data_IF_865306885567
#
_entry.id   IF_865306885567
#
_cell.length_a   1.000
_cell.length_b   1.000
_cell.length_c   1.000
_cell.angle_alpha   90.00
_cell.angle_beta   90.00
_cell.angle_gamma   90.00
#
_symmetry.space_group_name_H-M   'P 1'
#
loop_
_entity.id
_entity.type
_entity.pdbx_description
1 polymer ?
#
# COMPACT_ATOMS: atom_id res chain seq x y z
N UNK A 1 89.66 38.55 9.16
CA UNK A 1 89.91 37.68 7.86
C UNK A 1 89.53 36.25 8.10
N UNK A 2 88.76 36.34 7.05
CA UNK A 2 88.38 34.83 6.61
C UNK A 2 88.28 33.63 6.76
N UNK A 3 87.65 32.40 6.60
CA UNK A 3 87.09 31.88 5.62
C UNK A 3 86.27 30.38 6.27
N UNK A 4 84.64 30.29 6.07
CA UNK A 4 84.03 29.09 5.72
C UNK A 4 83.99 27.73 6.24
N UNK A 5 82.83 27.77 6.84
CA UNK A 5 82.90 26.10 7.33
C UNK A 5 82.03 25.34 6.26
N UNK A 6 82.19 23.60 5.87
CA UNK A 6 81.37 23.51 4.64
C UNK A 6 79.92 22.79 4.78
N UNK A 7 79.50 22.48 4.08
CA UNK A 7 78.00 22.41 3.95
C UNK A 7 77.04 21.35 4.74
N UNK A 8 76.16 21.40 5.36
CA UNK A 8 75.14 20.65 5.64
C UNK A 8 74.12 19.82 4.19
N UNK A 9 74.51 18.38 4.39
CA UNK A 9 73.52 18.12 3.47
C UNK A 9 72.11 17.84 4.00
N UNK A 10 70.94 18.22 3.27
CA UNK A 10 70.01 17.97 2.97
C UNK A 10 69.36 16.23 3.12
N UNK A 11 68.44 15.53 4.14
CA UNK A 11 67.50 14.65 4.09
C UNK A 11 66.52 14.99 4.81
N UNK A 12 65.48 14.54 4.45
CA UNK A 12 64.07 15.06 4.69
C UNK A 12 63.58 14.38 5.68
N UNK A 13 62.40 15.03 6.52
CA UNK A 13 61.39 14.29 6.87
C UNK A 13 60.28 15.08 7.06
N UNK A 14 59.19 15.35 6.12
CA UNK A 14 57.92 15.76 5.87
C UNK A 14 57.18 14.21 6.27
N UNK A 15 57.05 14.40 7.86
CA UNK A 15 55.79 13.20 8.66
C UNK A 15 54.73 14.06 8.77
N UNK A 16 54.34 13.84 6.81
CA UNK A 16 52.87 14.06 6.99
C UNK A 16 52.10 13.49 7.38
N UNK A 17 51.50 13.49 8.38
CA UNK A 17 50.48 13.11 9.31
C UNK A 17 49.60 13.01 7.88
N UNK A 18 48.99 11.90 6.95
CA UNK A 18 47.97 11.64 6.73
C UNK A 18 46.71 11.30 7.02
N UNK A 19 45.94 12.18 7.56
CA UNK A 19 44.33 12.51 8.10
C UNK A 19 44.13 11.59 7.08
N UNK A 20 43.69 10.40 8.09
CA UNK A 20 42.60 9.67 7.63
C UNK A 20 41.99 9.71 6.56
N UNK A 21 42.44 9.22 5.12
CA UNK A 21 41.64 9.56 4.42
C UNK A 21 40.17 9.14 4.59
N UNK A 22 39.12 9.93 3.93
CA UNK A 22 37.70 9.63 4.31
C UNK A 22 37.53 8.38 3.04
N UNK A 23 37.45 7.02 4.36
CA UNK A 23 37.45 5.70 3.50
C UNK A 23 36.35 5.55 3.04
N UNK A 24 35.59 6.43 2.53
CA UNK A 24 34.42 6.20 2.16
C UNK A 24 34.57 6.10 0.42
N UNK A 25 33.64 5.49 -0.01
CA UNK A 25 33.88 5.33 -1.73
C UNK A 25 33.41 6.49 -2.25
N UNK A 26 33.89 6.41 -3.73
CA UNK A 26 33.69 8.27 -4.39
C UNK A 26 32.17 8.84 -4.70
N UNK A 27 30.94 7.41 -4.36
CA UNK A 27 30.11 7.96 -5.03
C UNK A 27 29.65 7.97 -3.16
N UNK A 28 29.75 7.83 -2.02
CA UNK A 28 29.39 8.56 -1.03
C UNK A 28 30.00 9.56 -0.67
N UNK A 29 30.78 10.10 -1.61
CA UNK A 29 31.62 11.32 -1.17
C UNK A 29 30.41 12.72 -2.00
N UNK A 30 29.84 12.14 -2.61
CA UNK A 30 28.70 12.88 -3.46
C UNK A 30 27.94 13.89 -2.55
N UNK A 31 27.79 14.87 -2.66
CA UNK A 31 26.48 15.92 -2.18
C UNK A 31 25.24 14.98 -1.65
N UNK A 32 24.57 14.90 -1.06
CA UNK A 32 22.92 14.14 -0.97
C UNK A 32 22.39 14.52 -2.09
N UNK A 33 21.75 15.30 -2.41
CA UNK A 33 20.99 16.05 -3.76
C UNK A 33 21.79 14.89 -4.92
N UNK A 34 22.51 15.24 -4.92
CA UNK A 34 23.65 13.77 -5.90
C UNK A 34 23.38 12.20 -6.17
N UNK A 35 23.34 11.80 -4.58
CA UNK A 35 22.75 11.08 -4.31
C UNK A 35 21.01 10.24 -4.71
N UNK A 36 20.87 11.50 -4.26
CA UNK A 36 18.85 11.65 -4.20
C UNK A 36 18.63 11.35 -5.69
N UNK A 37 19.28 12.17 -6.45
CA UNK A 37 19.27 12.40 -8.14
C UNK A 37 19.74 10.82 -8.71
N UNK A 38 20.48 10.33 -8.74
CA UNK A 38 21.16 8.92 -8.45
C UNK A 38 20.04 8.05 -8.38
N UNK A 39 19.30 8.11 -7.24
CA UNK A 39 18.78 7.18 -6.90
C UNK A 39 17.14 7.08 -7.85
N UNK A 40 16.59 8.26 -7.63
CA UNK A 40 15.58 8.64 -8.36
C UNK A 40 15.72 8.37 -10.37
N UNK A 41 16.56 8.53 -10.53
CA UNK A 41 17.00 8.17 -12.09
C UNK A 41 17.01 6.49 -12.16
N UNK A 42 17.49 5.77 -11.09
CA UNK A 42 17.93 4.34 -11.21
C UNK A 42 16.32 3.62 -10.50
N UNK A 43 15.90 3.86 -9.54
CA UNK A 43 14.99 2.92 -8.75
C UNK A 43 15.58 2.09 -8.07
N UNK A 44 16.77 1.78 -7.54
CA UNK A 44 17.75 0.62 -7.79
C UNK A 44 17.46 0.77 -5.90
N UNK A 45 16.97 -0.31 -5.71
CA UNK A 45 16.59 -0.25 -3.53
C UNK A 45 18.04 -0.77 -3.69
N UNK A 46 18.70 -1.76 -4.16
CA UNK A 46 20.15 -2.16 -3.73
C UNK A 46 21.18 -1.43 -3.44
N UNK A 47 21.03 0.08 -4.12
CA UNK A 47 21.61 1.34 -3.62
C UNK A 47 21.69 1.57 -2.38
N UNK A 48 20.65 1.33 -1.32
CA UNK A 48 20.41 2.08 -0.12
C UNK A 48 20.81 1.04 0.72
N UNK A 49 20.98 -0.16 0.33
CA UNK A 49 21.42 -1.26 0.94
C UNK A 49 23.14 -1.34 0.76
N UNK A 50 23.62 -1.14 -0.42
CA UNK A 50 25.38 -1.19 -0.36
C UNK A 50 25.99 -0.44 0.74
N UNK A 51 25.06 0.66 1.13
CA UNK A 51 25.88 1.47 2.38
C UNK A 51 25.42 2.27 3.87
N UNK A 52 25.18 2.14 4.61
CA UNK A 52 24.50 2.78 5.20
C UNK A 52 24.73 4.36 5.25
N UNK A 53 25.91 4.63 4.92
CA UNK A 53 25.90 6.72 4.63
C UNK A 53 24.75 6.95 3.45
N UNK A 54 25.04 6.13 2.36
CA UNK A 54 23.81 6.40 1.10
C UNK A 54 22.34 5.87 1.57
N UNK A 55 21.93 4.91 2.57
CA UNK A 55 21.35 4.68 3.25
C UNK A 55 20.21 5.87 4.38
N UNK A 56 21.44 6.43 4.86
CA UNK A 56 21.07 7.48 5.99
C UNK A 56 20.81 8.51 4.79
N UNK A 57 21.69 9.18 3.64
CA UNK A 57 21.07 10.04 2.78
C UNK A 57 19.59 9.59 2.16
N UNK A 58 19.14 8.65 1.75
CA UNK A 58 18.37 7.98 1.24
C UNK A 58 16.88 7.94 2.37
N UNK A 59 17.18 8.36 3.39
CA UNK A 59 16.21 7.99 4.60
C UNK A 59 15.43 9.36 4.93
N UNK A 60 14.81 9.78 4.24
CA UNK A 60 13.97 10.91 4.02
C UNK A 60 12.16 10.89 3.85
N UNK A 61 11.95 11.43 4.95
CA UNK A 61 10.06 11.43 4.49
C UNK A 61 9.72 11.65 3.10
N UNK A 62 10.12 12.86 2.65
CA UNK A 62 10.22 13.56 0.91
C UNK A 62 10.43 12.47 0.16
N UNK A 63 11.69 11.97 0.23
CA UNK A 63 11.37 10.72 -0.58
C UNK A 63 10.69 9.36 -0.72
N UNK A 64 10.33 9.16 0.49
CA UNK A 64 9.07 8.37 0.74
C UNK A 64 8.07 8.48 0.46
N UNK A 65 7.55 9.76 0.00
CA UNK A 65 6.16 10.47 -0.14
C UNK A 65 6.37 9.97 -1.90
N UNK A 66 7.46 10.74 -2.37
CA UNK A 66 7.74 10.56 -4.16
C UNK A 66 8.30 9.40 -4.69
N UNK A 67 8.36 8.25 -3.92
CA UNK A 67 8.34 6.81 -4.14
C UNK A 67 6.90 6.08 -4.00
N UNK A 68 5.82 6.92 -3.09
CA UNK A 68 4.59 6.28 -3.03
C UNK A 68 3.88 6.61 -4.11
N UNK A 69 4.36 7.89 -4.49
CA UNK A 69 3.50 8.68 -5.26
C UNK A 69 3.68 7.76 -6.58
N UNK A 70 4.89 8.06 -7.10
CA UNK A 70 5.99 7.31 -8.43
C UNK A 70 4.83 6.03 -8.28
N UNK A 71 5.44 5.10 -7.34
CA UNK A 71 4.84 3.65 -7.70
C UNK A 71 2.95 3.15 -7.50
N UNK A 72 2.31 4.08 -6.81
CA UNK A 72 1.08 3.69 -6.81
C UNK A 72 0.19 4.54 -7.02
N UNK A 73 0.37 5.81 -7.88
CA UNK A 73 -0.33 6.74 -8.85
C UNK A 73 -1.12 5.74 -9.62
N UNK A 74 -2.33 6.00 -10.10
CA UNK A 74 -3.17 5.73 -11.10
C UNK A 74 -2.51 5.89 -12.40
N UNK A 75 -2.34 5.70 -13.60
CA UNK A 75 -1.36 5.56 -15.09
C UNK A 75 -3.03 6.03 -15.71
N UNK A 76 -3.55 6.78 -15.50
CA UNK A 76 -5.28 6.65 -16.83
C UNK A 76 -4.91 7.18 -17.85
N UNK A 77 -5.32 7.23 -18.93
CA UNK A 77 -5.09 7.92 -19.92
C UNK A 77 -5.29 9.60 -19.59
N UNK A 78 -5.75 10.07 -18.80
CA UNK A 78 -6.37 11.36 -18.09
C UNK A 78 -5.24 11.86 -17.25
N UNK A 79 -4.37 11.03 -16.84
CA UNK A 79 -3.54 11.43 -16.08
C UNK A 79 -1.93 11.56 -16.93
N UNK A 80 -1.90 11.10 -18.05
CA UNK A 80 -0.57 12.01 -18.46
C UNK A 80 -1.09 13.31 -19.38
N UNK A 81 -2.37 14.28 -19.40
CA UNK A 81 -2.52 15.29 -19.70
C UNK A 81 -2.28 15.90 -18.22
N UNK A 82 -1.08 16.12 -17.67
CA UNK A 82 -0.03 17.39 -17.11
C UNK A 82 -0.79 17.57 -15.74
N UNK A 83 -1.22 16.23 -15.47
CA UNK A 83 -1.79 16.14 -13.77
C UNK A 83 -0.84 15.65 -13.01
N UNK A 84 -0.16 14.70 -13.55
CA UNK A 84 1.30 14.28 -12.64
C UNK A 84 2.27 15.23 -13.09
N UNK A 85 2.14 16.10 -13.04
CA UNK A 85 3.22 17.42 -13.43
C UNK A 85 4.07 17.57 -11.89
N UNK A 86 5.44 18.02 -11.94
CA UNK A 86 6.19 18.68 -11.63
C UNK A 86 5.42 19.63 -11.00
N UNK A 87 5.78 20.15 -9.07
CA UNK A 87 6.11 19.13 -8.72
C UNK A 87 5.59 18.53 -8.05
N UNK A 88 4.29 17.59 -7.89
CA UNK A 88 4.09 16.46 -7.37
C UNK A 88 4.73 14.84 -7.63
N UNK A 89 4.89 14.99 -8.93
CA UNK A 89 6.36 13.97 -8.97
C UNK A 89 7.33 14.23 -9.85
N UNK A 90 8.84 13.70 -9.59
CA UNK A 90 9.85 13.51 -10.22
C UNK A 90 9.36 13.42 -11.81
N UNK A 91 10.25 14.55 -12.55
CA UNK A 91 10.00 15.08 -13.60
C UNK A 91 9.85 13.42 -14.88
N UNK A 92 10.44 12.34 -14.17
CA UNK A 92 10.39 10.81 -14.78
C UNK A 92 9.49 9.73 -14.69
N UNK A 93 8.50 10.45 -13.73
CA UNK A 93 7.16 9.81 -13.97
C UNK A 93 7.13 8.33 -14.46
N UNK A 94 7.06 8.97 -15.79
CA UNK A 94 6.11 8.13 -16.88
C UNK A 94 6.96 7.32 -17.97
N UNK A 95 8.26 6.79 -17.30
CA UNK A 95 9.30 6.20 -17.84
C UNK A 95 9.29 4.24 -17.75
N UNK A 96 8.09 4.56 -16.43
CA UNK A 96 8.38 2.96 -15.80
C UNK A 96 6.95 2.27 -16.75
N UNK A 97 7.46 1.38 -17.65
CA UNK A 97 6.40 0.21 -18.10
C UNK A 97 5.54 -0.91 -16.78
N UNK A 98 4.72 -1.48 -17.18
CA UNK A 98 3.59 -2.17 -15.95
C UNK A 98 4.44 -2.93 -15.38
N UNK A 99 5.38 -3.86 -15.70
CA UNK A 99 6.39 -5.02 -14.71
C UNK A 99 6.73 -3.84 -13.89
N UNK A 100 8.06 -2.81 -14.43
CA UNK A 100 8.93 -2.23 -13.49
C UNK A 100 8.15 -1.66 -12.24
N UNK A 101 6.64 -1.17 -12.80
CA UNK A 101 5.96 -0.54 -12.00
C UNK A 101 5.11 -1.01 -10.53
N UNK A 102 5.23 -2.41 -10.91
CA UNK A 102 4.89 -3.69 -9.91
C UNK A 102 5.89 -4.38 -9.12
N UNK A 103 7.22 -4.08 -9.65
CA UNK A 103 8.61 -4.93 -9.17
C UNK A 103 9.06 -3.61 -8.13
N UNK A 104 8.71 -1.99 -8.39
CA UNK A 104 8.62 -0.89 -7.47
C UNK A 104 7.74 -0.99 -6.53
N UNK A 105 6.26 -1.10 -6.60
CA UNK A 105 5.62 -1.46 -5.48
C UNK A 105 5.85 -2.50 -5.10
N UNK A 106 6.07 -3.69 -5.26
CA UNK A 106 6.46 -4.47 -4.02
C UNK A 106 8.03 -4.67 -3.14
N UNK A 107 9.06 -3.75 -3.99
CA UNK A 107 10.00 -3.50 -3.02
C UNK A 107 9.57 -1.88 -2.22
N UNK A 108 9.17 -1.20 -2.73
CA UNK A 108 8.51 -0.22 -1.35
C UNK A 108 7.73 -1.14 -0.32
N UNK A 109 6.66 -1.89 -0.46
CA UNK A 109 5.74 -2.64 0.63
C UNK A 109 6.74 -3.58 1.32
N UNK A 110 8.13 -3.96 0.83
CA UNK A 110 8.82 -4.58 1.75
C UNK A 110 9.57 -3.83 2.73
N UNK A 111 9.91 -2.27 2.85
CA UNK A 111 10.32 -1.57 3.33
C UNK A 111 9.52 -1.25 4.49
N UNK A 112 10.44 -1.20 5.58
CA UNK A 112 9.48 -1.02 7.39
C UNK A 112 9.04 0.66 6.76
N UNK A 113 9.54 1.50 6.40
CA UNK A 113 8.95 2.95 6.35
C UNK A 113 7.78 3.12 5.68
N UNK A 114 7.08 2.05 4.69
CA UNK A 114 5.91 2.31 4.08
C UNK A 114 5.19 1.92 5.29
N UNK A 115 4.16 3.10 5.93
CA UNK A 115 3.49 2.68 6.83
C UNK A 115 2.27 3.15 6.47
N UNK A 116 1.36 2.43 7.13
CA UNK A 116 -0.37 3.34 6.82
C UNK A 116 -0.37 4.57 6.83
N UNK A 117 0.20 4.95 7.73
CA UNK A 117 0.33 6.35 8.04
C UNK A 117 0.74 7.88 6.67
N UNK A 118 1.80 7.08 6.12
CA UNK A 118 2.27 7.49 5.24
C UNK A 118 1.47 7.32 4.03
N UNK A 119 1.36 6.02 3.99
CA UNK A 119 0.14 5.95 2.78
C UNK A 119 -0.86 6.76 2.84
N UNK A 120 -1.97 6.82 3.77
CA UNK A 120 -2.86 7.98 3.72
C UNK A 120 -2.15 9.44 3.72
N UNK A 121 -1.42 10.06 4.20
CA UNK A 121 -0.31 11.14 3.72
C UNK A 121 -0.59 11.78 2.65
N UNK A 122 -0.08 10.21 1.52
CA UNK A 122 -0.01 10.37 0.02
C UNK A 122 -1.19 10.44 -0.54
N UNK A 123 -2.30 9.56 -0.02
CA UNK A 123 -3.38 9.43 -0.33
C UNK A 123 -4.07 10.96 -0.43
N UNK A 124 -4.16 11.28 0.69
CA UNK A 124 -4.96 12.79 0.92
C UNK A 124 -4.24 13.45 -0.47
N UNK A 125 -3.21 14.15 0.14
CA UNK A 125 -2.62 15.03 -0.76
C UNK A 125 -2.47 14.74 -2.37
N UNK A 126 -3.04 13.49 -2.49
CA UNK A 126 -2.71 13.09 -3.72
C UNK A 126 -4.46 13.30 -4.71
N UNK A 127 -5.54 13.19 -3.66
CA UNK A 127 -7.16 13.38 -3.72
C UNK A 127 -7.21 15.20 -3.88
N UNK A 128 -6.33 15.61 -3.26
CA UNK A 128 -6.45 16.95 -2.85
C UNK A 128 -5.29 17.91 -4.44
N UNK A 129 -4.68 16.81 -4.81
CA UNK A 129 -3.79 17.30 -5.61
C UNK A 129 -4.68 17.37 -7.25
N UNK A 130 -5.62 15.69 -7.51
CA UNK A 130 -7.02 15.93 -8.65
C UNK A 130 -7.49 16.78 -8.63
N UNK A 131 -8.43 17.43 -7.28
CA UNK A 131 -9.16 18.49 -7.01
C UNK A 131 -8.90 19.46 -7.63
N UNK A 132 -7.43 20.02 -7.52
CA UNK A 132 -7.12 21.20 -7.69
C UNK A 132 -6.75 21.42 -9.20
N UNK A 133 -6.32 20.16 -9.42
CA UNK A 133 -6.02 20.58 -11.26
C UNK A 133 -6.98 20.61 -12.31
N UNK A 134 -8.30 19.12 -11.66
CA UNK A 134 -9.15 19.01 -12.70
C UNK A 134 -10.22 19.81 -12.60
N UNK A 135 -10.97 20.18 -11.21
CA UNK A 135 -11.35 20.78 -11.01
C UNK A 135 -11.63 22.44 -10.59
N UNK A 136 -10.40 23.04 -11.37
CA UNK A 136 -10.56 24.28 -11.86
C UNK A 136 -11.05 25.04 -12.38
N UNK A 137 -11.45 24.36 -13.28
CA UNK A 137 -11.70 25.05 -14.49
C UNK A 137 -13.46 24.41 -14.62
N UNK A 138 -13.76 23.74 -13.77
CA UNK A 138 -15.13 23.22 -13.76
C UNK A 138 -16.23 24.24 -12.81
N UNK A 139 -17.33 24.32 -13.36
CA UNK A 139 -18.12 25.28 -12.72
C UNK A 139 -18.95 24.55 -12.03
N UNK A 140 -19.22 24.89 -10.46
CA UNK A 140 -18.93 24.14 -9.62
C UNK A 140 -19.80 25.18 -8.91
N UNK A 141 -20.93 24.80 -7.96
CA UNK A 141 -21.98 25.46 -7.12
C UNK A 141 -21.05 26.16 -5.34
N UNK A 142 -21.16 26.91 -4.91
CA UNK A 142 -19.99 27.97 -4.27
C UNK A 142 -20.64 26.77 -2.66
N UNK A 143 -21.80 26.07 -2.95
CA UNK A 143 -21.84 25.54 -1.74
C UNK A 143 -21.09 23.83 -1.65
N UNK A 144 -21.12 23.45 -2.74
CA UNK A 144 -20.38 22.42 -3.57
C UNK A 144 -19.01 22.65 -3.64
N UNK A 145 -18.42 23.86 -3.80
CA UNK A 145 -16.95 24.45 -4.02
C UNK A 145 -16.22 23.89 -2.42
N UNK A 146 -17.24 24.78 -2.12
CA UNK A 146 -16.21 25.00 -0.33
C UNK A 146 -16.38 23.83 0.23
N UNK A 147 -17.49 23.06 -0.25
CA UNK A 147 -16.80 20.88 0.66
C UNK A 147 -15.78 20.23 -0.50
N UNK A 148 -15.47 21.11 -1.23
CA UNK A 148 -13.99 20.23 -2.09
C UNK A 148 -12.85 21.25 -1.69
N UNK A 149 -13.47 22.39 -1.13
CA UNK A 149 -11.99 23.28 -0.69
C UNK A 149 -11.81 22.84 0.96
N UNK A 150 -12.73 22.33 1.57
CA UNK A 150 -12.52 21.71 2.97
C UNK A 150 -12.90 20.06 2.72
N UNK A 151 -11.89 19.14 3.12
CA UNK A 151 -12.04 17.92 3.00
C UNK A 151 -11.87 17.29 4.64
N UNK A 152 -11.40 18.02 5.06
CA UNK A 152 -10.99 17.23 6.68
C UNK A 152 -11.39 16.71 6.87
N UNK A 153 -13.35 16.92 7.33
CA UNK A 153 -14.36 16.57 8.29
C UNK A 153 -14.55 14.59 7.56
N UNK A 154 -14.39 15.17 6.16
CA UNK A 154 -14.15 13.57 5.38
C UNK A 154 -13.04 12.73 5.85
N UNK A 155 -12.08 12.96 5.51
CA UNK A 155 -10.79 12.38 6.37
C UNK A 155 -10.78 11.87 7.85
N UNK A 156 -11.55 12.72 8.65
CA UNK A 156 -11.65 12.25 10.36
C UNK A 156 -12.74 11.09 10.23
N UNK A 157 -13.67 11.23 9.33
CA UNK A 157 -14.78 10.21 9.73
C UNK A 157 -14.74 8.83 8.94
N UNK A 158 -13.90 8.76 7.54
CA UNK A 158 -13.90 7.94 6.93
C UNK A 158 -13.69 6.25 7.64
N UNK A 159 -14.55 5.31 7.34
CA UNK A 159 -14.42 4.33 7.72
C UNK A 159 -12.96 3.67 7.25
N UNK A 160 -12.11 3.46 7.98
CA UNK A 160 -10.59 2.78 7.55
C UNK A 160 -10.91 1.28 6.87
N UNK A 161 -10.93 0.76 7.34
CA UNK A 161 -11.58 -0.98 7.01
C UNK A 161 -12.63 -0.89 5.90
N UNK A 162 -13.02 -0.30 5.33
CA UNK A 162 -14.16 -0.32 4.34
C UNK A 162 -13.78 -1.20 3.08
N UNK A 163 -14.21 -2.56 3.31
CA UNK A 163 -13.66 -3.50 2.02
C UNK A 163 -14.24 -3.31 0.65
N UNK A 164 -15.16 -2.25 0.58
CA UNK A 164 -16.53 -1.79 -0.22
C UNK A 164 -17.76 -3.01 -0.46
N UNK A 165 -18.79 -2.90 -0.64
CA UNK A 165 -19.80 -3.78 -0.81
C UNK A 165 -19.33 -4.73 -1.70
N UNK A 166 -19.27 -6.09 -1.26
CA UNK A 166 -18.68 -7.04 -2.30
C UNK A 166 -17.30 -6.64 -3.30
N UNK A 167 -16.54 -5.94 -2.67
CA UNK A 167 -15.27 -5.30 -3.53
C UNK A 167 -15.50 -4.42 -4.70
N UNK A 168 -17.16 -4.02 -4.71
CA UNK A 168 -17.06 -2.95 -5.41
C UNK A 168 -17.58 -1.74 -4.34
N UNK A 169 -17.41 -0.51 -5.43
CA UNK A 169 -17.01 0.72 -4.58
C UNK A 169 -18.24 1.37 -5.31
N UNK A 170 -19.19 1.44 -4.04
CA UNK A 170 -20.38 2.66 -3.88
C UNK A 170 -20.75 3.85 -4.75
N UNK A 171 -21.39 5.01 -4.64
CA UNK A 171 -21.64 5.97 -5.90
C UNK A 171 -20.21 7.16 -5.54
N UNK A 172 -19.99 6.80 -4.14
CA UNK A 172 -18.63 8.00 -3.61
C UNK A 172 -19.42 8.45 -2.15
N UNK A 173 -18.74 8.48 -1.33
CA UNK A 173 -18.70 8.99 -0.03
C UNK A 173 -18.78 10.70 -0.08
N UNK A 174 -18.60 11.45 -1.19
CA UNK A 174 -18.81 12.71 -1.25
C UNK A 174 -18.97 12.74 -3.21
N UNK A 175 -19.94 13.30 -3.33
CA UNK A 175 -20.41 13.58 -4.65
C UNK A 175 -20.97 15.05 -5.09
N UNK A 176 -20.05 15.83 -5.91
CA UNK A 176 -20.06 17.08 -6.21
C UNK A 176 -20.72 17.19 -7.68
N UNK A 177 -21.37 18.26 -7.90
CA UNK A 177 -21.98 18.42 -9.36
C UNK A 177 -21.49 19.28 -9.86
N UNK A 178 -21.16 19.24 -11.25
CA UNK A 178 -20.02 20.02 -11.97
C UNK A 178 -20.93 20.63 -13.53
N UNK A 179 -20.00 21.25 -14.28
CA UNK A 179 -19.95 21.68 -15.38
C UNK A 179 -19.07 22.01 -16.39
N UNK A 180 -18.95 21.44 -17.34
CA UNK A 180 -17.47 21.94 -18.23
C UNK A 180 -17.74 23.00 -19.06
N UNK A 181 -17.03 23.98 -18.88
CA UNK A 181 -17.11 25.27 -19.25
C UNK A 181 -17.12 25.77 -20.52
N UNK A 182 -16.57 24.72 -21.35
CA UNK A 182 -16.55 25.03 -23.33
C UNK A 182 -17.72 24.15 -23.49
N UNK A 183 -18.50 23.07 -22.99
CA UNK A 183 -19.17 22.20 -23.50
C UNK A 183 -20.79 22.80 -22.40
N UNK A 184 -20.68 23.00 -21.28
CA UNK A 184 -21.58 22.56 -20.86
C UNK A 184 -22.04 22.04 -20.14
N UNK A 185 -21.55 20.95 -20.12
CA UNK A 185 -22.03 18.78 -20.25
C UNK A 185 -21.96 19.23 -18.29
N UNK A 186 -23.01 18.42 -17.74
CA UNK A 186 -23.17 18.17 -16.85
C UNK A 186 -22.12 16.52 -16.36
N UNK A 187 -21.17 16.87 -15.30
CA UNK A 187 -20.48 16.41 -14.64
C UNK A 187 -20.90 15.63 -13.65
N UNK A 188 -20.31 15.09 -12.75
CA UNK A 188 -20.14 15.06 -11.67
C UNK A 188 -18.46 14.69 -10.95
N UNK A 189 -18.70 14.82 -10.13
CA UNK A 189 -17.33 14.23 -8.77
C UNK A 189 -17.13 13.47 -7.79
N UNK A 190 -16.94 12.56 -7.61
CA UNK A 190 -17.15 11.70 -7.05
C UNK A 190 -15.81 11.07 -6.13
N UNK A 191 -15.75 10.91 -4.88
CA UNK A 191 -14.58 11.21 -3.88
C UNK A 191 -14.71 9.75 -3.24
N UNK A 192 -13.88 8.83 -3.13
CA UNK A 192 -14.30 8.08 -1.99
C UNK A 192 -12.99 7.75 -1.12
N UNK A 193 -12.81 8.14 -0.24
CA UNK A 193 -11.52 8.53 0.76
C UNK A 193 -11.07 7.44 1.39
N UNK A 194 -11.84 6.32 1.69
CA UNK A 194 -11.06 5.26 2.18
C UNK A 194 -9.88 4.49 1.16
N UNK A 195 -10.44 4.85 -0.05
CA UNK A 195 -10.10 4.34 -1.28
C UNK A 195 -8.77 5.08 -2.04
N UNK A 196 -8.76 6.92 -1.73
CA UNK A 196 -7.91 7.28 -2.38
C UNK A 196 -8.58 8.02 -4.05
N UNK A 197 -9.60 7.61 -3.84
CA UNK A 197 -10.57 7.59 -4.91
C UNK A 197 -11.19 8.78 -5.40
N UNK A 198 -10.49 9.87 -6.52
CA UNK A 198 -11.52 10.64 -7.49
C UNK A 198 -11.68 10.40 -8.73
N UNK A 199 -12.97 10.64 -9.11
CA UNK A 199 -13.37 10.21 -10.59
C UNK A 199 -14.14 11.14 -10.88
N UNK A 200 -14.03 11.96 -11.95
CA UNK A 200 -14.83 13.03 -13.07
C UNK A 200 -15.30 12.43 -13.84
N UNK A 201 -16.89 12.55 -14.07
CA UNK A 201 -17.62 11.46 -14.88
C UNK A 201 -18.83 12.25 -15.31
N UNK A 202 -18.95 12.30 -16.84
CA UNK A 202 -20.82 12.28 -17.03
C UNK A 202 -21.85 12.17 -16.31
N UNK A 203 -22.95 12.62 -16.46
CA UNK A 203 -24.02 11.95 -16.34
C UNK A 203 -24.52 11.06 -16.51
N UNK A 204 -24.31 9.65 -16.68
CA UNK A 204 -24.59 8.65 -17.03
C UNK A 204 -25.25 7.43 -15.89
N UNK A 205 -26.47 6.97 -16.56
CA UNK A 205 -27.33 6.41 -15.62
C UNK A 205 -26.53 4.82 -14.97
N UNK A 206 -25.77 4.26 -16.10
CA UNK A 206 -24.89 3.70 -15.96
C UNK A 206 -23.30 3.56 -15.56
N UNK A 207 -22.61 2.90 -14.75
CA UNK A 207 -21.63 3.46 -13.74
C UNK A 207 -20.86 2.67 -14.37
N UNK A 208 -19.19 3.10 -15.21
CA UNK A 208 -18.45 2.89 -15.45
C UNK A 208 -17.22 3.67 -14.76
N UNK A 209 -15.98 2.51 -14.75
CA UNK A 209 -14.72 3.20 -13.68
C UNK A 209 -14.49 3.65 -14.80
N UNK A 210 -14.45 4.43 -15.81
CA UNK A 210 -13.63 5.22 -16.56
C UNK A 210 -12.91 6.55 -15.40
N UNK A 211 -11.12 6.44 -16.27
CA UNK A 211 -10.53 7.38 -15.38
C UNK A 211 -10.42 7.84 -14.09
N UNK A 212 -10.47 6.88 -13.46
CA UNK A 212 -10.40 6.61 -11.99
C UNK A 212 -9.11 6.77 -11.43
N UNK A 213 -8.95 8.13 -10.77
CA UNK A 213 -7.86 8.53 -10.10
C UNK A 213 -7.94 8.09 -8.98
N UNK A 214 -6.36 7.35 -8.81
CA UNK A 214 -6.64 6.43 -7.32
C UNK A 214 -4.84 6.51 -7.18
N UNK A 215 -4.94 6.44 -5.69
CA UNK A 215 -3.70 6.08 -4.75
C UNK A 215 -4.24 5.50 -3.82
N UNK A 216 -3.68 4.19 -3.17
CA UNK A 216 -2.73 3.05 -4.37
C UNK A 216 -3.68 2.54 -5.37
N UNK A 217 -2.60 2.48 -6.07
CA UNK A 217 -3.50 1.83 -7.35
C UNK A 217 -2.33 0.72 -7.64
N UNK A 218 -2.58 -0.50 -7.57
CA UNK A 218 -1.88 -1.65 -8.16
C UNK A 218 -2.27 -1.87 -9.89
N UNK A 219 -1.53 -2.70 -10.39
CA UNK A 219 -2.37 -2.80 -11.72
C UNK A 219 -3.01 -4.21 -11.21
N UNK A 220 -4.31 -4.12 -12.54
CA UNK A 220 -4.96 -5.44 -12.78
C UNK A 220 -4.84 -6.43 -13.36
N UNK A 221 -3.51 -6.55 -14.30
CA UNK A 221 -2.97 -7.39 -14.96
C UNK A 221 -1.95 -7.88 -14.18
N UNK A 222 -0.92 -7.07 -13.73
CA UNK A 222 0.27 -7.75 -13.27
C UNK A 222 0.31 -7.19 -11.60
N UNK A 223 -0.69 -7.43 -10.74
CA UNK A 223 -0.18 -7.07 -9.26
C UNK A 223 0.77 -6.99 -8.64
N UNK A 224 0.93 -6.05 -7.37
CA UNK A 224 2.37 -6.58 -6.78
C UNK A 224 2.05 -7.59 -5.86
N UNK A 225 2.66 -8.24 -4.84
CA UNK A 225 3.10 -9.18 -4.06
C UNK A 225 2.57 -8.64 -2.97
N UNK A 226 1.86 -8.65 -1.77
CA UNK A 226 1.59 -8.45 -0.48
C UNK A 226 2.72 -8.95 0.39
N UNK A 227 3.70 -8.15 0.60
CA UNK A 227 4.75 -8.24 1.79
C UNK A 227 4.40 -9.54 2.91
N UNK A 228 5.40 -10.45 3.17
CA UNK A 228 4.93 -11.62 4.13
C UNK A 228 5.37 -10.34 5.22
N UNK A 229 5.84 -9.41 5.83
CA UNK A 229 5.89 -8.72 7.29
C UNK A 229 4.48 -8.33 7.61
N UNK A 230 3.23 -8.11 6.55
CA UNK A 230 2.38 -7.49 6.39
C UNK A 230 1.32 -8.78 6.68
N UNK A 231 1.84 -9.78 6.71
CA UNK A 231 1.11 -11.34 6.87
C UNK A 231 1.25 -12.40 7.79
N UNK A 232 1.95 -11.57 8.92
CA UNK A 232 2.91 -12.04 10.18
C UNK A 232 2.05 -11.42 11.73
N UNK A 233 2.41 -12.20 12.69
CA UNK A 233 2.47 -10.96 13.84
C UNK A 233 3.70 -10.38 14.11
N UNK A 234 3.95 -9.11 14.91
CA UNK A 234 2.73 -8.88 15.61
C UNK A 234 1.57 -8.00 14.90
N UNK A 235 0.54 -7.95 15.22
CA UNK A 235 -0.45 -7.39 14.15
C UNK A 235 -1.13 -6.26 15.19
N UNK A 236 0.08 -5.30 14.51
CA UNK A 236 -0.92 -3.70 15.31
C UNK A 236 -1.95 -3.11 14.27
N UNK A 237 -2.47 -1.94 15.03
CA UNK A 237 -3.81 -1.11 14.42
C UNK A 237 -3.02 -0.93 12.78
N UNK A 238 -1.63 -0.26 12.75
CA UNK A 238 -1.63 0.41 11.70
C UNK A 238 -1.39 -0.42 10.34
N UNK A 239 -0.70 -1.66 10.85
CA UNK A 239 -0.77 -2.78 9.66
C UNK A 239 -1.88 -3.27 9.52
N UNK A 240 -2.75 -3.46 10.42
CA UNK A 240 -4.07 -4.38 10.09
C UNK A 240 -4.90 -3.34 9.23
N UNK A 241 -4.57 -1.68 9.43
CA UNK A 241 -5.13 -0.52 7.90
C UNK A 241 -4.48 -0.61 6.70
N UNK A 242 -3.16 -0.98 6.92
CA UNK A 242 -2.19 -1.00 5.68
C UNK A 242 -2.72 -2.18 4.56
N UNK A 243 -3.11 -3.44 5.92
CA UNK A 243 -3.40 -4.36 5.44
C UNK A 243 -4.62 -4.09 4.28
N UNK A 244 -5.78 -4.09 5.27
CA UNK A 244 -6.90 -3.77 4.17
C UNK A 244 -6.98 -2.43 3.46
N UNK A 245 -6.16 -1.64 3.20
CA UNK A 245 -6.13 -0.83 2.43
C UNK A 245 -5.58 -1.56 0.81
N UNK A 246 -4.65 -2.69 1.11
CA UNK A 246 -4.09 -3.02 -0.22
C UNK A 246 -4.53 -4.38 -0.56
N UNK A 247 -5.40 -5.13 0.10
CA UNK A 247 -6.00 -6.62 0.50
C UNK A 247 -6.51 -6.74 -1.61
N UNK A 248 -7.38 -5.50 -1.60
CA UNK A 248 -7.84 -5.78 -3.04
C UNK A 248 -6.74 -5.47 -4.19
N UNK A 249 -5.51 -4.64 -3.88
CA UNK A 249 -4.92 -4.07 -4.34
C UNK A 249 -3.32 -5.42 -5.18
N UNK A 250 -3.07 -6.04 -3.84
CA UNK A 250 -2.15 -6.81 -3.75
C UNK A 250 -2.30 -8.13 -3.97
N UNK A 251 -1.36 -9.16 -4.10
CA UNK A 251 -2.15 -9.96 -4.28
C UNK A 251 -1.34 -11.02 -2.62
N UNK A 252 -2.34 -11.69 -2.63
CA UNK A 252 -1.76 -12.72 -1.10
C UNK A 252 -1.43 -14.16 -2.23
N UNK A 253 -1.56 -14.72 -2.30
CA UNK A 253 -1.78 -15.85 -3.30
C UNK A 253 -1.12 -16.14 -4.24
N UNK A 254 -0.75 -16.93 -4.94
CA UNK A 254 -0.02 -16.94 -6.42
C UNK A 254 -1.24 -18.24 -6.84
N UNK A 255 -1.91 -18.89 -6.61
CA UNK A 255 -2.74 -20.24 -6.80
C UNK A 255 -3.91 -20.25 -6.36
N UNK A 256 -4.76 -21.00 -6.42
CA UNK A 256 -6.06 -21.43 -5.64
C UNK A 256 -5.74 -22.60 -4.88
N UNK A 257 -4.83 -22.70 -3.87
CA UNK A 257 -4.05 -23.52 -2.72
C UNK A 257 -4.44 -22.61 -1.95
N UNK A 258 -4.00 -21.06 -1.89
CA UNK A 258 -4.29 -20.17 -0.75
C UNK A 258 -2.99 -20.62 0.23
N UNK A 259 -1.97 -21.32 0.14
CA UNK A 259 -1.39 -21.23 1.03
C UNK A 259 -1.30 -20.29 2.30
N UNK A 260 -0.36 -19.06 1.87
CA UNK A 260 -0.15 -18.05 2.59
C UNK A 260 -1.91 -17.93 3.14
N UNK A 261 -2.50 -17.38 2.75
CA UNK A 261 -3.98 -17.45 3.14
C UNK A 261 -4.44 -17.81 4.30
N UNK A 262 -4.32 -19.22 4.18
CA UNK A 262 -4.84 -20.35 5.43
C UNK A 262 -3.85 -20.69 5.99
N UNK A 263 -2.95 -20.47 6.02
CA UNK A 263 -0.95 -20.42 7.06
C UNK A 263 -1.47 -19.34 7.97
N UNK A 264 -2.13 -18.19 7.48
CA UNK A 264 -2.41 -16.94 8.54
C UNK A 264 -3.49 -17.29 9.43
N UNK A 265 -4.85 -17.51 8.60
CA UNK A 265 -5.62 -18.32 9.58
C UNK A 265 -5.39 -19.19 10.91
N UNK A 266 -4.40 -20.41 10.20
CA UNK A 266 -4.12 -21.40 11.13
C UNK A 266 -3.47 -21.26 12.12
N UNK A 267 -2.20 -20.04 11.94
CA UNK A 267 -1.22 -19.36 13.13
C UNK A 267 -2.45 -18.76 14.23
N UNK A 268 -3.19 -18.05 13.26
CA UNK A 268 -4.44 -17.19 14.61
C UNK A 268 -5.02 -17.82 15.42
N UNK A 269 -5.31 -19.21 14.76
CA UNK A 269 -6.25 -19.91 16.03
C UNK A 269 -5.39 -20.53 16.86
N UNK A 270 -3.91 -20.83 16.70
CA UNK A 270 -2.86 -21.40 17.27
C UNK A 270 -2.78 -20.40 18.50
N UNK A 271 -2.24 -19.19 17.76
CA UNK A 271 -2.57 -17.73 18.73
C UNK A 271 -3.01 -17.79 19.66
N UNK A 272 -4.62 -18.55 19.55
CA UNK A 272 -5.73 -17.66 20.10
C UNK A 272 -6.26 -16.08 20.07
N UNK A 273 -5.50 -15.57 18.60
CA UNK A 273 -6.06 -14.18 18.72
C UNK A 273 -7.00 -14.05 17.66
N UNK A 274 -8.32 -13.86 18.73
CA UNK A 274 -9.77 -14.15 17.40
C UNK A 274 -9.78 -12.48 16.17
N UNK A 275 -9.64 -11.85 17.37
CA UNK A 275 -9.86 -10.53 16.80
C UNK A 275 -9.49 -10.10 15.52
N UNK A 276 -8.37 -10.34 15.33
CA UNK A 276 -7.27 -10.26 14.38
C UNK A 276 -8.06 -11.84 13.14
N UNK A 277 -8.42 -12.53 13.73
CA UNK A 277 -9.22 -13.93 13.08
C UNK A 277 -9.98 -13.02 12.68
N UNK A 278 -11.32 -12.33 13.12
CA UNK A 278 -12.48 -11.97 12.99
C UNK A 278 -12.28 -10.71 11.50
N UNK A 279 -11.40 -10.29 11.96
CA UNK A 279 -10.82 -8.72 11.22
C UNK A 279 -10.98 -9.40 10.06
N UNK A 280 -9.82 -10.49 9.34
CA UNK A 280 -9.02 -10.84 8.43
C UNK A 280 -10.32 -11.23 7.49
N UNK A 281 -11.35 -12.24 8.08
CA UNK A 281 -12.96 -13.18 7.80
C UNK A 281 -13.21 -11.85 6.83
N UNK A 282 -13.34 -10.57 6.93
CA UNK A 282 -14.77 -9.52 6.72
C UNK A 282 -13.57 -9.10 5.40
N UNK A 283 -12.10 -9.32 5.41
CA UNK A 283 -11.38 -8.98 4.18
C UNK A 283 -12.40 -9.02 2.44
N UNK A 284 -11.37 -8.84 1.95
CA UNK A 284 -11.54 -9.51 0.67
C UNK A 284 -10.20 -9.49 -0.09
N UNK A 285 -9.09 -10.50 -0.72
CA UNK A 285 -8.14 -10.73 -0.81
C UNK A 285 -8.18 -10.75 -1.80
N UNK A 286 -7.26 -11.02 -2.92
CA UNK A 286 -6.48 -10.80 -4.47
C UNK A 286 -5.36 -12.50 -4.50
N UNK A 287 -5.93 -12.64 -5.41
CA UNK A 287 -4.96 -13.72 -5.86
C UNK A 287 -4.53 -13.66 -7.28
N UNK A 288 -3.06 -14.08 -7.13
CA UNK A 288 -2.37 -13.46 -8.81
C UNK A 288 -3.04 -14.18 -9.95
N UNK A 289 -3.75 -15.50 -9.90
CA UNK A 289 -4.69 -15.85 -11.15
C UNK A 289 -5.96 -15.59 -11.11
N UNK A 290 -6.59 -15.34 -10.43
CA UNK A 290 -8.13 -14.51 -10.05
C UNK A 290 -8.20 -13.05 -10.52
N UNK A 291 -8.52 -12.99 -11.28
CA UNK A 291 -8.84 -10.91 -11.20
C UNK A 291 -9.66 -10.16 -10.16
N UNK A 292 -10.81 -11.37 -9.50
CA UNK A 292 -11.57 -10.85 -8.49
C UNK A 292 -11.05 -10.83 -7.61
N UNK A 293 -11.50 -9.67 -6.53
CA UNK A 293 -11.23 -10.10 -4.77
C UNK A 293 -12.46 -11.01 -4.75
N UNK A 294 -11.73 -12.18 -3.66
CA UNK A 294 -12.54 -13.09 -2.56
C UNK A 294 -12.57 -12.40 -1.28
N UNK A 295 -13.53 -13.06 -0.60
CA UNK A 295 -13.12 -13.17 0.70
C UNK A 295 -12.57 -14.22 1.18
N UNK A 296 -11.59 -13.72 2.60
CA UNK A 296 -9.77 -14.60 2.92
C UNK A 296 -10.40 -15.87 3.15
N UNK A 297 -10.23 -16.62 2.02
CA UNK A 297 -10.44 -18.10 2.83
C UNK A 297 -10.75 -19.05 3.75
N UNK A 298 -11.73 -19.69 3.79
CA UNK A 298 -11.86 -20.34 5.29
C UNK A 298 -11.71 -21.93 4.47
N UNK A 299 -11.16 -22.40 4.79
CA UNK A 299 -10.80 -24.05 4.35
C UNK A 299 -11.28 -24.86 5.13
N UNK A 300 -11.73 -26.59 5.32
CA UNK A 300 -11.71 -27.63 5.90
C UNK A 300 -10.86 -28.18 6.70
N UNK A 301 -9.62 -27.66 6.68
CA UNK A 301 -8.33 -27.88 7.83
C UNK A 301 -8.99 -26.60 8.95
N UNK A 302 -9.02 -25.27 8.43
CA UNK A 302 -8.98 -24.44 10.07
C UNK A 302 -10.67 -24.83 10.66
N UNK A 303 -11.14 -25.60 10.30
CA UNK A 303 -12.23 -26.19 11.35
C UNK A 303 -11.87 -26.94 12.14
N UNK A 304 -10.86 -28.10 11.54
CA UNK A 304 -10.14 -29.19 12.50
C UNK A 304 -9.49 -28.55 13.55
N UNK A 305 -8.74 -26.99 13.20
CA UNK A 305 -7.26 -26.65 14.08
C UNK A 305 -8.04 -25.87 15.31
N UNK A 306 -9.27 -24.88 14.68
CA UNK A 306 -9.62 -24.56 16.10
C UNK A 306 -10.65 -25.56 16.72
N UNK A 307 -11.22 -26.51 16.38
CA UNK A 307 -11.53 -27.61 17.03
C UNK A 307 -10.61 -28.22 18.11
N UNK A 308 -9.31 -28.76 17.66
CA UNK A 308 -7.80 -29.16 18.53
C UNK A 308 -7.86 -27.94 19.51
N UNK A 309 -7.70 -27.14 19.37
CA UNK A 309 -7.29 -25.64 19.64
C UNK A 309 -8.76 -25.46 21.01
N UNK A 310 -9.70 -25.54 20.70
CA UNK A 310 -10.61 -25.53 21.85
C UNK A 310 -10.59 -26.21 22.85
N UNK A 311 -10.88 -25.50 23.86
CA UNK A 311 -10.90 -26.44 25.15
C UNK A 311 -12.21 -27.65 25.38
N UNK A 312 -11.87 -28.74 25.18
CA UNK A 312 -12.58 -30.11 25.70
C UNK A 312 -14.39 -29.16 26.22
N UNK A 313 -14.68 -28.19 27.50
CA UNK A 313 -14.87 -28.28 28.50
C UNK A 313 -16.43 -27.03 27.56
N UNK A 314 -15.15 -26.32 26.71
CA UNK A 314 -16.24 -24.97 26.38
C UNK A 314 -16.00 -25.05 25.03
N UNK A 315 -16.09 -25.95 24.13
CA UNK A 315 -16.09 -26.23 22.65
C UNK A 315 -17.59 -25.37 22.04
N UNK A 316 -18.44 -24.68 22.83
CA UNK A 316 -19.36 -24.30 22.13
C UNK A 316 -19.04 -22.59 22.43
N UNK A 317 -18.48 -21.97 23.27
CA UNK A 317 -18.22 -20.60 23.43
C UNK A 317 -16.90 -20.80 22.90
N UNK A 318 -16.32 -21.41 22.24
CA UNK A 318 -15.11 -21.30 21.47
C UNK A 318 -15.36 -20.29 20.41
N UNK A 319 -14.78 -19.18 20.48
CA UNK A 319 -15.06 -17.94 19.94
C UNK A 319 -14.83 -17.95 18.58
N UNK A 320 -13.77 -18.77 18.10
CA UNK A 320 -13.24 -18.67 16.48
C UNK A 320 -14.63 -20.11 15.97
N UNK A 321 -14.96 -21.06 16.85
CA UNK A 321 -15.58 -22.43 16.38
C UNK A 321 -17.24 -21.72 15.76
N UNK A 322 -17.40 -20.85 16.92
CA UNK A 322 -19.01 -20.20 17.35
C UNK A 322 -18.91 -19.29 15.77
N UNK A 323 -17.96 -18.63 15.28
CA UNK A 323 -17.76 -17.79 14.00
C UNK A 323 -17.78 -18.85 12.80
N UNK A 324 -17.15 -19.64 13.08
CA UNK A 324 -16.64 -20.50 11.95
C UNK A 324 -17.83 -21.26 11.35
N UNK A 325 -18.59 -22.38 12.65
CA UNK A 325 -19.84 -22.80 12.17
C UNK A 325 -21.30 -22.33 12.25
N UNK A 326 -21.56 -20.87 12.31
CA UNK A 326 -22.49 -19.88 12.01
C UNK A 326 -22.62 -19.17 10.87
N UNK A 327 -21.56 -18.41 10.72
CA UNK A 327 -20.95 -17.95 9.47
C UNK A 327 -20.50 -18.58 8.08
N UNK A 328 -19.52 -19.44 8.67
CA UNK A 328 -18.69 -20.27 7.87
C UNK A 328 -19.21 -21.51 7.27
N UNK A 329 -20.27 -21.71 7.85
CA UNK A 329 -21.00 -23.08 7.63
C UNK A 329 -20.87 -23.93 6.61
N UNK A 330 -21.59 -22.96 5.15
CA UNK A 330 -21.56 -22.64 3.89
C UNK A 330 -20.44 -23.17 3.38
N UNK A 331 -19.21 -22.93 3.73
CA UNK A 331 -17.44 -23.36 2.98
C UNK A 331 -17.20 -24.93 3.45
N UNK A 332 -18.19 -25.51 4.15
CA UNK A 332 -17.84 -26.86 4.44
C UNK A 332 -17.93 -28.08 3.36
N UNK A 333 -17.10 -28.23 2.70
CA UNK A 333 -17.79 -29.24 1.66
C UNK A 333 -18.60 -30.67 2.18
N UNK A 334 -20.05 -31.24 1.62
CA UNK A 334 -20.79 -32.11 1.93
C UNK A 334 -19.99 -33.55 2.07
N UNK A 335 -19.07 -33.62 1.05
CA UNK A 335 -18.32 -34.66 1.57
C UNK A 335 -17.39 -35.16 2.80
N UNK A 336 -17.05 -34.23 4.03
CA UNK A 336 -16.53 -33.90 4.64
C UNK A 336 -17.26 -34.43 5.92
N UNK A 337 -17.38 -35.87 6.24
CA UNK A 337 -18.37 -36.08 6.90
C UNK A 337 -17.39 -36.32 8.66
N UNK A 338 -16.09 -35.38 8.71
CA UNK A 338 -15.62 -35.43 9.56
C UNK A 338 -15.65 -33.88 10.46
N UNK A 339 -15.61 -33.35 9.63
CA UNK A 339 -15.87 -31.50 10.02
C UNK A 339 -17.63 -31.81 10.51
N UNK A 340 -18.67 -32.16 9.82
CA UNK A 340 -20.11 -32.61 9.80
C UNK A 340 -20.45 -33.39 11.27
N UNK A 341 -19.80 -34.18 11.86
CA UNK A 341 -19.83 -34.56 13.07
C UNK A 341 -19.56 -33.29 13.97
N UNK A 342 -18.46 -32.91 13.88
CA UNK A 342 -17.85 -31.51 15.09
C UNK A 342 -18.95 -30.44 15.06
N UNK A 343 -19.62 -30.38 13.93
CA UNK A 343 -21.13 -29.22 13.67
C UNK A 343 -22.11 -29.78 14.58
N UNK A 344 -22.13 -31.13 14.66
CA UNK A 344 -23.41 -31.88 15.05
C UNK A 344 -22.80 -32.01 16.95
N UNK A 345 -21.56 -32.50 16.91
CA UNK A 345 -21.45 -32.00 18.24
C UNK A 345 -21.39 -30.61 19.11
N UNK A 346 -21.28 -29.59 17.97
CA UNK A 346 -21.19 -28.13 18.32
C UNK A 346 -23.01 -27.46 18.66
N UNK A 347 -23.68 -28.49 17.55
CA UNK A 347 -25.22 -28.15 17.84
C UNK A 347 -25.85 -28.43 18.90
N UNK A 348 -25.51 -30.10 19.43
CA UNK A 348 -25.87 -30.78 20.53
C UNK A 348 -25.91 -30.20 22.16
N UNK A 349 -24.89 -29.51 22.30
CA UNK A 349 -24.32 -29.00 23.58
C UNK A 349 -24.99 -27.51 23.54
#
# INVERSE_FOLDING_TARGET
MALHSPPNPAGGRWSGMSSPTDARAPIERLPVELIHKIFFLSLEFNFPRASAHIAAALSNEVIYTWLIRVAFSSANPSSSSGVLVHPFLPAHYFSLDADQKTELQTEILRCQWCTASLMRKCQREYVEHIIRQKCSDLIISPQDRARLDNLDPYWETMDRYSNATHGKRGKGDLIVSARHPDTGEHLKVAIWFNFGSVQIRERSPVFHETDLFRLPCCSTTHPCRMPDHLLRSPWTEEKLELLSLLSNEAYIDEDGKFERSKGILRQLVIDRDFETFRRLLELHIRVKIYLYPLRWPVRSNIFRVAARCAQPENIHNDPFLRLLFTEHRGEIPQTDHSIWKLVEKFDKS
#
